data_IF_682972896233
#
_entry.id   IF_682972896233
#
_cell.length_a   1.000
_cell.length_b   1.000
_cell.length_c   1.000
_cell.angle_alpha   90.00
_cell.angle_beta   90.00
_cell.angle_gamma   90.00
#
_symmetry.space_group_name_H-M   'P 1'
#
loop_
_entity.id
_entity.type
_entity.pdbx_description
1 polymer ?
#
# COMPACT_ATOMS: atom_id res chain seq x y z
N UNK A 1 9.82 5.11 13.96
CA UNK A 1 8.87 5.18 12.48
C UNK A 1 8.48 6.53 11.79
N UNK A 2 8.77 6.79 10.45
CA UNK A 2 8.77 7.69 9.35
C UNK A 2 7.33 8.65 10.32
N UNK A 3 6.27 7.66 10.01
CA UNK A 3 4.70 8.03 10.68
C UNK A 3 5.23 9.21 11.86
N UNK A 4 5.80 8.01 12.49
CA UNK A 4 5.83 8.54 14.60
C UNK A 4 6.74 9.48 14.55
N UNK A 5 7.64 9.76 14.12
CA UNK A 5 8.77 10.23 14.06
C UNK A 5 9.02 11.85 13.32
N UNK A 6 8.29 11.93 12.14
CA UNK A 6 8.09 12.87 11.03
C UNK A 6 6.33 13.88 11.08
N UNK A 7 5.73 12.68 11.08
CA UNK A 7 4.01 13.01 10.66
C UNK A 7 3.51 12.80 11.49
N UNK A 8 3.30 12.61 13.87
CA UNK A 8 2.99 12.19 14.48
C UNK A 8 1.60 13.18 14.58
N UNK A 9 1.55 14.43 14.34
CA UNK A 9 0.10 14.95 14.10
C UNK A 9 -0.76 14.57 13.15
N UNK A 10 -0.61 13.60 12.00
CA UNK A 10 -1.28 12.35 11.52
C UNK A 10 -2.30 11.33 12.49
N UNK A 11 -1.39 11.44 13.41
CA UNK A 11 -2.23 10.46 14.24
C UNK A 11 -3.35 10.64 15.39
N UNK A 12 -3.54 11.89 15.10
CA UNK A 12 -4.56 12.53 16.25
C UNK A 12 -4.77 12.02 17.45
N UNK A 13 -5.45 11.20 18.27
CA UNK A 13 -4.97 10.74 19.69
C UNK A 13 -4.86 9.06 19.28
N UNK A 14 -4.87 8.36 18.20
CA UNK A 14 -4.40 7.18 17.91
C UNK A 14 -3.05 6.83 18.16
N UNK A 15 -2.65 5.23 18.81
CA UNK A 15 -1.12 4.79 18.69
C UNK A 15 -0.79 4.33 17.27
N UNK A 16 0.28 4.60 17.40
CA UNK A 16 0.74 3.45 15.50
C UNK A 16 0.55 2.21 16.22
N UNK A 17 0.00 1.16 15.14
CA UNK A 17 0.01 0.15 15.30
C UNK A 17 1.59 -0.39 15.28
N UNK A 18 2.13 -0.80 16.45
CA UNK A 18 3.20 -1.41 16.54
C UNK A 18 4.02 -2.85 16.87
N UNK A 19 4.06 -3.57 16.01
CA UNK A 19 4.20 -5.06 16.26
C UNK A 19 4.87 -5.63 15.06
N UNK A 20 5.52 -6.80 15.04
CA UNK A 20 6.55 -7.56 14.57
C UNK A 20 5.98 -7.51 12.92
N UNK A 21 4.61 -7.88 13.03
CA UNK A 21 3.99 -8.51 11.50
C UNK A 21 3.21 -6.93 10.76
N UNK A 22 3.73 -6.00 11.51
CA UNK A 22 3.01 -4.40 11.10
C UNK A 22 4.61 -3.62 10.16
N UNK A 23 4.47 -3.68 9.41
CA UNK A 23 5.71 -2.30 9.01
C UNK A 23 5.15 -0.99 8.68
N UNK A 24 6.01 -0.92 7.95
CA UNK A 24 6.06 0.79 7.58
C UNK A 24 6.58 0.96 6.30
N UNK A 25 5.30 1.48 5.48
CA UNK A 25 6.16 1.78 3.79
C UNK A 25 5.65 3.16 3.47
N UNK A 26 6.68 3.59 2.79
CA UNK A 26 6.86 5.20 2.26
C UNK A 26 7.55 4.62 0.08
N UNK A 27 7.22 6.00 0.04
CA UNK A 27 7.96 5.73 -1.85
C UNK A 27 7.16 5.43 -2.63
N UNK A 28 5.72 5.48 -2.50
CA UNK A 28 4.48 4.67 -3.42
C UNK A 28 4.85 5.33 -4.60
N UNK A 29 5.91 5.45 -5.66
CA UNK A 29 5.87 5.30 -7.00
C UNK A 29 6.01 5.31 -7.90
N UNK A 30 5.16 5.54 -9.67
CA UNK A 30 5.07 4.69 -10.27
C UNK A 30 5.95 6.03 -12.00
N UNK A 31 6.71 5.57 -12.51
CA UNK A 31 7.07 6.37 -13.52
C UNK A 31 6.44 6.12 -14.97
N UNK A 32 5.66 6.52 -15.57
CA UNK A 32 4.73 5.91 -16.80
C UNK A 32 4.57 6.56 -18.10
N UNK A 33 4.63 6.50 -18.69
CA UNK A 33 4.49 7.25 -19.99
C UNK A 33 2.42 7.10 -20.30
N UNK A 34 1.82 8.10 -21.08
CA UNK A 34 0.51 8.63 -21.57
C UNK A 34 -0.13 7.26 -22.06
N UNK A 35 1.11 6.90 -22.95
CA UNK A 35 0.38 5.03 -22.92
C UNK A 35 0.46 4.01 -22.16
N UNK A 36 0.85 4.21 -21.25
CA UNK A 36 1.09 3.21 -20.57
C UNK A 36 -0.54 2.28 -20.23
N UNK A 37 -0.63 0.88 -20.59
CA UNK A 37 -1.73 0.04 -20.58
C UNK A 37 -2.42 0.28 -19.46
N UNK A 38 -3.88 0.50 -19.72
CA UNK A 38 -4.50 0.59 -18.53
C UNK A 38 -5.50 -0.72 -17.95
N UNK A 39 -5.82 -0.95 -16.80
CA UNK A 39 -6.67 -1.91 -16.82
C UNK A 39 -8.13 -1.49 -16.03
N UNK A 40 -8.91 -2.69 -15.17
CA UNK A 40 -10.36 -2.05 -14.87
C UNK A 40 -9.79 -0.84 -14.13
N UNK A 41 -11.01 0.24 -14.23
CA UNK A 41 -10.97 1.08 -13.21
C UNK A 41 -10.55 2.64 -13.70
N UNK A 42 -9.65 2.53 -14.36
CA UNK A 42 -8.84 3.21 -15.71
C UNK A 42 -7.37 3.70 -15.06
N UNK A 43 -6.82 2.74 -14.14
CA UNK A 43 -5.84 2.74 -13.01
C UNK A 43 -4.57 2.01 -14.49
N UNK A 44 -3.56 2.71 -14.34
CA UNK A 44 -1.96 1.83 -15.17
C UNK A 44 -2.11 0.31 -14.24
N UNK A 45 -2.00 -0.88 -15.49
CA UNK A 45 -1.63 -1.82 -14.63
C UNK A 45 -0.35 -1.95 -14.22
N UNK A 46 0.76 -1.30 -14.20
CA UNK A 46 1.63 -1.29 -13.48
C UNK A 46 1.20 -0.80 -12.12
N UNK A 47 -0.25 -0.01 -11.51
CA UNK A 47 -0.26 0.20 -10.10
C UNK A 47 -0.80 -0.84 -9.57
N UNK A 48 -1.35 -1.41 -10.57
CA UNK A 48 -2.17 -3.22 -9.82
C UNK A 48 -0.51 -3.91 -9.76
N UNK A 49 -0.09 -3.67 -10.07
CA UNK A 49 1.29 -4.96 -10.36
C UNK A 49 2.62 -4.07 -9.18
N UNK A 50 2.30 -3.12 -9.08
CA UNK A 50 2.94 -2.57 -7.49
C UNK A 50 2.63 -2.82 -6.20
N UNK A 51 1.50 -2.66 -6.57
CA UNK A 51 0.13 -3.10 -5.22
C UNK A 51 0.17 -4.81 -4.98
N UNK A 52 0.13 -5.54 -5.95
CA UNK A 52 0.05 -6.64 -6.05
C UNK A 52 1.88 -7.27 -5.41
N UNK A 53 2.72 -6.68 -5.72
CA UNK A 53 4.20 -6.82 -5.21
C UNK A 53 4.21 -6.83 -3.62
N UNK A 54 3.45 -5.43 -3.29
CA UNK A 54 3.56 -5.10 -1.94
C UNK A 54 2.86 -6.37 -1.11
N UNK A 55 1.55 -6.24 -1.82
CA UNK A 55 0.97 -7.82 -0.96
C UNK A 55 1.42 -9.34 -0.83
N UNK A 56 2.19 -9.56 -2.07
CA UNK A 56 2.91 -10.58 -2.25
C UNK A 56 3.50 -11.00 -1.09
N UNK A 57 4.51 -9.66 -0.90
CA UNK A 57 5.99 -9.40 -0.37
C UNK A 57 5.34 -9.67 1.13
N UNK A 58 4.57 -9.27 1.66
CA UNK A 58 3.90 -8.85 2.71
C UNK A 58 3.45 -10.37 3.36
N UNK A 59 2.74 -11.11 2.40
CA UNK A 59 2.18 -12.58 2.75
C UNK A 59 3.40 -13.44 2.94
N UNK A 60 4.52 -13.17 1.83
CA UNK A 60 5.86 -14.09 2.04
C UNK A 60 6.22 -14.02 3.62
N UNK A 61 6.27 -12.19 3.93
CA UNK A 61 7.32 -12.55 5.21
C UNK A 61 6.24 -12.37 6.67
N UNK A 62 5.09 -12.66 6.47
CA UNK A 62 3.97 -13.26 7.34
C UNK A 62 3.26 -11.47 7.65
N UNK A 63 3.47 -10.87 7.20
CA UNK A 63 2.98 -9.52 7.58
C UNK A 63 1.36 -9.31 7.47
N UNK A 64 0.63 -8.63 8.77
CA UNK A 64 -0.59 -8.78 9.00
C UNK A 64 -0.94 -7.40 8.02
N UNK A 65 0.04 -6.27 7.82
CA UNK A 65 -0.62 -4.75 7.05
C UNK A 65 0.90 -4.23 7.01
N UNK A 66 0.46 -3.13 6.93
CA UNK A 66 1.50 -2.27 6.19
C UNK A 66 0.57 -0.89 6.68
N UNK A 67 1.57 -0.26 7.79
CA UNK A 67 1.09 1.33 8.00
C UNK A 67 1.90 2.60 6.51
N UNK A 68 1.05 3.39 6.71
CA UNK A 68 2.07 4.24 5.58
C UNK A 68 1.10 5.49 5.94
N UNK A 69 2.07 6.43 5.72
CA UNK A 69 1.47 8.09 5.06
C UNK A 69 1.75 8.22 3.40
N UNK A 70 0.06 9.17 3.07
CA UNK A 70 0.14 9.35 1.74
C UNK A 70 -0.43 10.16 1.43
N UNK A 71 -0.97 11.19 0.21
CA UNK A 71 -1.51 12.02 0.27
C UNK A 71 -2.72 11.46 -0.08
N UNK A 72 -4.12 12.14 -0.25
CA UNK A 72 -5.64 12.01 -0.32
C UNK A 72 -5.64 11.22 -1.96
N UNK A 73 -4.62 11.70 -2.72
CA UNK A 73 -5.12 11.31 -4.16
C UNK A 73 -4.92 9.94 -4.30
N UNK A 74 -3.39 9.29 -3.81
CA UNK A 74 -2.88 8.26 -3.82
C UNK A 74 -4.14 6.71 -2.70
N UNK A 75 -4.77 7.84 -1.77
CA UNK A 75 -5.60 6.88 -0.58
C UNK A 75 -6.90 6.43 -2.22
N UNK A 76 -7.27 7.44 -2.77
CA UNK A 76 -8.08 7.60 -3.64
C UNK A 76 -7.38 6.25 -5.03
N UNK A 77 -6.52 6.19 -5.02
CA UNK A 77 -6.05 5.05 -6.01
C UNK A 77 -6.12 3.79 -5.35
N UNK A 78 -5.85 3.70 -4.03
CA UNK A 78 -5.78 2.80 -3.48
C UNK A 78 -7.45 2.08 -3.31
N UNK A 79 -8.07 2.68 -3.20
CA UNK A 79 -9.22 3.05 -2.93
C UNK A 79 -10.55 2.32 -4.23
N UNK A 80 -9.29 2.83 -5.66
CA UNK A 80 -10.14 2.13 -6.81
C UNK A 80 -9.59 1.04 -7.34
N UNK A 81 -8.42 0.50 -6.77
CA UNK A 81 -7.72 -1.04 -6.97
C UNK A 81 -8.26 -2.01 -5.91
N UNK A 82 -9.31 -1.48 -5.05
CA UNK A 82 -10.18 -2.71 -4.07
C UNK A 82 -8.82 -2.61 -3.38
N UNK A 83 -7.96 -2.12 -2.56
CA UNK A 83 -7.47 -1.95 -1.23
C UNK A 83 -7.36 -0.86 -0.36
N UNK A 84 -8.61 -0.54 0.03
CA UNK A 84 -9.20 0.76 1.03
C UNK A 84 -7.89 0.98 1.69
N UNK A 85 -7.10 2.00 2.33
CA UNK A 85 -6.46 2.62 3.41
C UNK A 85 -7.63 2.53 4.68
N UNK A 86 -7.56 1.97 5.78
CA UNK A 86 -8.05 2.21 6.50
C UNK A 86 -7.42 3.14 7.78
N UNK A 87 -7.80 4.45 7.42
CA UNK A 87 -7.49 5.42 8.09
C UNK A 87 -7.03 5.26 10.01
N UNK A 88 -6.15 6.21 9.88
CA UNK A 88 -5.40 5.67 11.49
C UNK A 88 -5.84 7.21 11.99
N UNK A 89 -5.74 8.31 11.24
CA UNK A 89 -6.47 9.48 11.44
C UNK A 89 -6.83 10.50 10.33
N UNK A 90 -7.68 11.82 10.97
CA UNK A 90 -8.11 12.65 10.05
C UNK A 90 -7.02 13.23 8.54
N UNK A 91 -7.01 13.40 7.58
CA UNK A 91 -6.40 14.08 6.64
C UNK A 91 -6.33 15.43 6.86
N UNK A 92 -4.30 15.77 6.96
CA UNK A 92 -4.24 17.19 7.49
C UNK A 92 -3.54 17.49 6.02
N UNK A 93 -3.12 18.98 6.38
CA UNK A 93 -2.39 19.37 5.83
C UNK A 93 -1.07 19.20 5.85
N UNK A 94 -0.13 19.07 5.15
CA UNK A 94 1.19 18.70 5.33
C UNK A 94 1.85 19.44 3.47
N UNK A 95 3.02 20.45 3.77
CA UNK A 95 2.84 20.71 2.85
C UNK A 95 2.15 21.35 1.94
N UNK A 96 2.64 21.19 0.59
CA UNK A 96 1.64 21.75 -0.22
C UNK A 96 0.35 20.36 -0.56
N UNK A 97 -0.04 19.16 0.38
CA UNK A 97 -0.98 18.54 0.00
C UNK A 97 -1.60 17.98 0.71
N UNK A 98 -2.68 17.45 0.84
CA UNK A 98 -3.45 16.76 2.27
C UNK A 98 -2.96 15.03 2.49
N UNK A 99 -2.27 15.02 3.41
CA UNK A 99 -1.73 13.84 3.87
C UNK A 99 -2.79 12.95 4.99
N UNK A 100 -2.47 11.80 4.77
CA UNK A 100 -3.39 11.09 5.53
C UNK A 100 -2.22 9.48 5.97
N UNK A 101 -2.98 9.02 7.15
CA UNK A 101 -1.89 8.39 7.82
C UNK A 101 -3.04 6.99 7.71
N UNK A 102 -2.58 5.71 7.70
CA UNK A 102 -3.45 4.71 7.66
C UNK A 102 -2.63 3.24 7.34
N UNK A 103 -3.72 2.11 7.54
CA UNK A 103 -3.64 1.39 7.34
C UNK A 103 -3.62 0.25 5.94
N UNK A 104 -3.30 -0.93 5.72
CA UNK A 104 -3.45 -1.54 4.31
C UNK A 104 -3.27 -2.82 4.91
N UNK A 105 -4.28 -3.73 4.78
CA UNK A 105 -4.54 -4.91 4.93
C UNK A 105 -3.48 -5.56 4.37
N UNK A 106 -2.51 -6.74 4.26
CA UNK A 106 -2.05 -7.59 3.66
C UNK A 106 -2.65 -9.36 3.97
N UNK A 107 -3.59 -9.66 3.19
CA UNK A 107 -4.01 -10.77 3.02
C UNK A 107 -4.21 -11.50 1.64
N UNK A 108 -4.68 -12.77 1.50
CA UNK A 108 -4.82 -13.72 0.57
C UNK A 108 -5.95 -13.09 -0.15
N UNK A 109 -6.92 -12.02 0.78
CA UNK A 109 -8.44 -11.76 0.29
C UNK A 109 -8.43 -10.19 -0.86
N UNK A 110 -7.46 -9.77 -0.30
CA UNK A 110 -6.39 -8.36 -0.70
C UNK A 110 -5.99 -8.82 -1.87
N UNK A 111 -4.60 -9.49 -2.03
CA UNK A 111 -4.18 -9.62 -3.11
C UNK A 111 -4.79 -10.52 -4.35
N UNK A 112 -6.26 -11.32 -4.03
CA UNK A 112 -7.05 -11.47 -5.01
C UNK A 112 -8.10 -10.23 -5.84
N UNK A 113 -8.62 -9.80 -5.02
CA UNK A 113 -9.26 -8.48 -5.23
C UNK A 113 -8.13 -7.90 -6.51
N UNK A 114 -6.84 -7.07 -5.72
CA UNK A 114 -5.73 -6.43 -6.44
C UNK A 114 -5.70 -7.25 -8.45
N UNK A 115 -5.47 -8.42 -7.94
CA UNK A 115 -5.46 -9.24 -9.54
C UNK A 115 -6.28 -9.26 -9.97
N UNK A 116 -7.51 -9.79 -9.44
CA UNK A 116 -8.87 -9.90 -10.64
C UNK A 116 -9.01 -8.10 -11.13
N UNK A 117 -9.02 -7.41 -10.51
CA UNK A 117 -9.12 -5.55 -11.29
C UNK A 117 -8.07 -5.34 -11.79
N UNK A 118 -6.45 -5.48 -11.89
CA UNK A 118 -5.66 -5.42 -12.79
C UNK A 118 -5.07 -6.63 -13.92
N UNK A 119 -5.72 -7.16 -13.52
CA UNK A 119 -6.10 -8.48 -15.19
C UNK A 119 -4.83 -8.87 -15.03
N UNK A 120 -4.16 -9.48 -13.54
CA UNK A 120 -3.24 -9.98 -13.95
C UNK A 120 -3.16 -11.62 -12.80
N UNK A 121 -2.54 -12.23 -14.16
CA UNK A 121 -2.45 -13.87 -14.20
C UNK A 121 -1.37 -14.46 -13.90
N UNK A 122 -0.63 -14.23 -12.45
CA UNK A 122 0.15 -14.70 -12.06
C UNK A 122 0.58 -14.06 -10.76
N UNK A 123 1.56 -14.36 -10.01
CA UNK A 123 2.62 -13.52 -9.20
C UNK A 123 3.66 -12.40 -9.92
N UNK A 124 3.56 -11.39 -9.51
CA UNK A 124 4.15 -10.35 -10.20
C UNK A 124 5.76 -10.33 -9.46
N UNK A 125 6.00 -10.81 -8.32
CA UNK A 125 7.33 -10.93 -8.00
C UNK A 125 7.93 -12.61 -8.12
N UNK A 126 9.12 -12.68 -8.81
CA UNK A 126 9.51 -14.30 -9.00
C UNK A 126 10.14 -14.65 -7.68
N UNK A 127 9.55 -15.86 -7.17
CA UNK A 127 10.45 -16.45 -5.99
C UNK A 127 11.42 -16.50 -5.25
N UNK A 128 11.80 -16.49 -3.88
CA UNK A 128 10.87 -16.09 -2.83
C UNK A 128 12.41 -14.86 -2.37
N UNK A 129 11.82 -13.91 -2.05
CA UNK A 129 12.80 -13.50 -0.73
C UNK A 129 12.80 -14.12 0.31
N UNK A 130 13.81 -15.26 0.09
CA UNK A 130 13.56 -16.22 1.41
C UNK A 130 15.01 -15.38 2.48
N UNK A 131 14.41 -15.32 3.66
CA UNK A 131 15.28 -15.45 4.53
C UNK A 131 15.32 -17.13 5.06
N UNK A 132 16.60 -17.11 4.14
CA UNK A 132 17.51 -18.76 5.25
C UNK A 132 17.29 -18.05 6.65
N UNK A 133 16.40 -18.67 7.87
CA UNK A 133 16.73 -18.97 8.91
C UNK A 133 17.72 -20.44 9.23
N UNK A 134 19.01 -20.18 9.17
CA UNK A 134 19.50 -21.31 9.92
C UNK A 134 19.49 -21.59 11.32
#
# INVERSE_FOLDING_TARGET
>A
TMLRDTFPTLLDEMVVPASADIWESSRFALDLPATAPKAAGGLAQATYELFAGIIEFGLANNLSGIVTVTDTRIERILRLATWPLSRIGQPKQVGNTEAVAGFLDISYASLLRIRWRGRLNGPVLWQPVLIQSA
#
